data_IF_052337559219
#
_entry.id   IF_052337559219
#
_cell.length_a   1.000
_cell.length_b   1.000
_cell.length_c   1.000
_cell.angle_alpha   90.00
_cell.angle_beta   90.00
_cell.angle_gamma   90.00
#
_symmetry.space_group_name_H-M   'P 1'
#
loop_
_entity.id
_entity.type
_entity.pdbx_description
1 polymer ?
#
# COMPACT_ATOMS: atom_id res chain seq x y z
N UNK A 1 -5.62 -1.20 -7.26
CA UNK A 1 -5.47 -0.17 -5.71
C UNK A 1 -6.39 1.09 -5.94
N UNK A 2 -5.75 1.82 -6.71
CA UNK A 2 -6.07 3.51 -6.89
C UNK A 2 -7.61 3.82 -6.29
N UNK A 3 -8.73 2.93 -7.15
CA UNK A 3 -10.07 2.96 -6.58
C UNK A 3 -10.13 2.85 -5.50
N UNK A 4 -9.75 1.23 -4.76
CA UNK A 4 -9.40 0.51 -3.80
C UNK A 4 -9.37 1.50 -2.53
N UNK A 5 -7.91 2.13 -2.65
CA UNK A 5 -7.72 3.10 -1.35
C UNK A 5 -8.54 4.08 -1.43
N UNK A 6 -9.37 4.67 -2.23
CA UNK A 6 -10.02 6.17 -2.48
C UNK A 6 -11.79 5.33 -1.80
N UNK A 7 -12.06 4.12 -2.02
CA UNK A 7 -13.70 3.49 -1.68
C UNK A 7 -12.87 2.88 -0.17
N UNK A 8 -11.66 3.01 0.20
CA UNK A 8 -11.34 2.26 1.67
C UNK A 8 -12.30 3.37 2.96
N UNK A 9 -13.65 3.12 3.65
CA UNK A 9 -14.15 4.32 4.23
C UNK A 9 -13.58 3.92 5.52
N UNK A 10 -12.93 2.49 6.13
CA UNK A 10 -12.74 2.11 7.41
C UNK A 10 -11.19 1.56 7.26
N UNK A 11 -10.75 1.77 9.09
CA UNK A 11 -9.54 1.01 8.76
C UNK A 11 -9.88 0.46 9.77
N UNK A 12 -8.76 -0.90 9.94
CA UNK A 12 -9.16 -1.61 11.56
C UNK A 12 -8.04 -1.45 12.17
N UNK A 13 -7.99 -2.05 13.36
CA UNK A 13 -7.01 -2.02 14.51
C UNK A 13 -5.94 -3.29 14.14
N UNK A 14 -4.51 -3.10 14.05
CA UNK A 14 -3.75 -3.82 13.62
C UNK A 14 -3.64 -4.97 14.95
N UNK A 15 -4.10 -6.19 14.17
CA UNK A 15 -4.15 -7.40 15.38
C UNK A 15 -2.36 -8.10 15.16
N UNK A 16 -1.29 -7.79 16.34
CA UNK A 16 0.20 -8.22 15.41
C UNK A 16 -0.18 -9.79 15.85
N UNK A 17 -0.66 -10.57 16.04
CA UNK A 17 -0.24 -11.91 16.45
C UNK A 17 -0.67 -12.36 14.60
N UNK A 18 -1.58 -11.78 13.98
CA UNK A 18 -1.72 -12.25 12.94
C UNK A 18 -0.47 -11.70 11.39
N UNK A 19 -0.67 -12.52 10.77
CA UNK A 19 0.29 -11.65 9.36
C UNK A 19 -0.32 -10.55 8.56
N UNK A 20 0.45 -9.60 8.34
CA UNK A 20 0.34 -8.73 7.32
C UNK A 20 0.37 -8.79 6.11
N UNK A 21 -0.28 -8.11 5.12
CA UNK A 21 -0.24 -8.61 3.93
C UNK A 21 -0.04 -7.24 2.91
N UNK A 22 1.02 -6.74 2.53
CA UNK A 22 1.54 -5.34 1.82
C UNK A 22 1.19 -5.67 0.67
N UNK A 23 0.40 -4.70 0.16
CA UNK A 23 -0.08 -4.33 -1.56
C UNK A 23 0.16 -3.18 -2.08
N UNK A 24 1.23 -3.32 -2.44
CA UNK A 24 1.55 -2.20 -3.62
C UNK A 24 1.88 -1.98 -4.68
N UNK A 25 0.63 -0.68 -5.70
CA UNK A 25 0.72 -0.19 -6.93
C UNK A 25 1.86 0.39 -7.34
N UNK A 26 2.77 0.57 -8.12
CA UNK A 26 3.25 1.59 -8.71
C UNK A 26 2.80 1.93 -10.22
N UNK A 27 2.67 3.38 -9.97
CA UNK A 27 2.13 4.05 -11.76
C UNK A 27 2.91 4.85 -11.78
N UNK A 28 3.22 5.49 -13.32
CA UNK A 28 4.26 6.25 -13.68
C UNK A 28 4.30 7.66 -12.95
N UNK A 29 3.64 8.38 -12.69
CA UNK A 29 3.25 9.14 -11.35
C UNK A 29 3.11 9.41 -10.17
N UNK A 30 2.77 8.06 -9.35
CA UNK A 30 2.31 7.67 -8.19
C UNK A 30 2.65 6.31 -7.36
N UNK A 31 2.81 6.27 -6.25
CA UNK A 31 3.06 5.02 -5.41
C UNK A 31 1.81 4.54 -4.56
N UNK A 32 1.30 3.99 -4.51
CA UNK A 32 0.25 3.64 -3.19
C UNK A 32 0.71 2.31 -2.48
N UNK A 33 0.23 2.33 -1.45
CA UNK A 33 0.22 0.86 -0.57
C UNK A 33 -0.85 0.80 -0.21
N UNK A 34 -1.47 -0.29 0.28
CA UNK A 34 -2.26 -0.93 1.47
C UNK A 34 -1.97 -2.13 2.18
N UNK A 35 -1.84 -1.65 3.50
CA UNK A 35 -1.46 -2.77 4.58
C UNK A 35 -3.04 -3.60 4.85
N UNK A 36 -2.95 -4.85 4.72
CA UNK A 36 -4.14 -5.71 5.08
C UNK A 36 -3.47 -6.69 6.07
N UNK A 37 -5.04 -7.23 6.89
CA UNK A 37 -4.74 -8.01 7.21
C UNK A 37 -6.03 -9.38 6.79
N UNK A 38 -6.01 -10.54 7.24
CA UNK A 38 -7.30 -11.57 7.35
C UNK A 38 -8.03 -11.42 8.20
N UNK A 39 -9.35 -10.81 8.29
CA UNK A 39 -10.23 -11.24 9.34
C UNK A 39 -10.54 -12.37 9.84
N UNK A 40 -10.96 -12.38 10.57
CA UNK A 40 -11.53 -14.44 11.07
C UNK A 40 -12.20 -14.51 10.32
N UNK A 41 -13.39 -13.87 9.98
CA UNK A 41 -14.69 -14.10 8.56
C UNK A 41 -13.95 -14.41 6.94
N UNK A 42 -12.20 -13.99 6.95
CA UNK A 42 -11.42 -14.72 5.64
C UNK A 42 -11.42 -13.28 4.81
N UNK A 43 -12.44 -12.00 5.42
CA UNK A 43 -12.36 -10.90 4.42
C UNK A 43 -11.02 -9.86 4.44
N UNK A 44 -9.98 -9.12 3.64
CA UNK A 44 -9.39 -8.40 3.85
C UNK A 44 -9.41 -7.17 4.40
N UNK A 45 -9.24 -7.05 5.89
CA UNK A 45 -9.43 -5.84 7.21
C UNK A 45 -8.01 -4.87 6.65
N UNK A 46 -8.49 -3.72 5.94
CA UNK A 46 -7.22 -2.61 5.67
C UNK A 46 -7.12 -2.44 7.00
N UNK A 47 -5.39 -2.31 7.43
CA UNK A 47 -5.14 -1.67 8.43
C UNK A 47 -4.95 -0.15 8.27
N UNK A 48 -3.36 -0.07 7.34
CA UNK A 48 -2.71 1.34 7.05
C UNK A 48 -3.09 1.62 5.34
N UNK A 49 -3.08 2.86 4.81
CA UNK A 49 -2.94 3.35 3.72
C UNK A 49 -1.92 4.03 3.24
N UNK A 50 -0.82 3.89 2.23
CA UNK A 50 0.70 4.82 2.08
C UNK A 50 0.25 4.88 0.61
N UNK A 51 0.35 6.29 0.32
CA UNK A 51 0.42 7.12 -1.35
C UNK A 51 1.32 7.98 -1.32
N UNK A 52 1.88 8.01 -1.89
CA UNK A 52 3.23 8.97 -2.49
C UNK A 52 3.12 9.23 -3.98
N UNK A 53 2.54 10.68 -4.19
CA UNK A 53 3.43 11.35 -5.57
C UNK A 53 4.93 11.40 -5.96
N UNK A 54 5.47 10.45 -7.17
CA UNK A 54 6.67 10.64 -7.26
C UNK A 54 7.29 11.92 -8.25
N UNK A 55 8.15 12.42 -7.21
CA UNK A 55 9.21 13.59 -8.26
C UNK A 55 9.29 13.47 -9.32
N UNK A 56 9.42 14.51 -10.22
CA UNK A 56 9.81 14.19 -11.74
C UNK A 56 11.12 13.23 -11.54
N UNK A 57 12.29 13.51 -10.68
CA UNK A 57 13.27 11.85 -10.81
C UNK A 57 12.98 10.89 -10.35
N UNK A 58 12.09 10.76 -9.96
CA UNK A 58 11.47 9.16 -9.10
C UNK A 58 10.69 8.63 -9.92
N UNK A 59 9.87 9.76 -11.01
CA UNK A 59 8.94 8.95 -12.25
C UNK A 59 9.97 8.50 -13.34
N UNK A 60 11.51 8.70 -13.35
CA UNK A 60 12.27 7.93 -14.45
C UNK A 60 12.84 6.57 -14.15
N UNK A 61 12.98 6.87 -12.60
CA UNK A 61 13.07 4.67 -11.71
C UNK A 61 12.71 3.95 -12.23
N UNK A 62 13.17 2.73 -12.65
CA UNK A 62 12.55 1.32 -12.98
C UNK A 62 11.48 0.85 -12.44
N UNK A 63 10.58 0.08 -12.40
CA UNK A 63 9.18 -0.42 -12.23
C UNK A 63 9.82 -1.30 -11.05
N UNK A 64 11.19 -1.90 -10.55
CA UNK A 64 11.96 -2.41 -9.50
C UNK A 64 12.35 -1.57 -8.29
N UNK A 65 12.72 -0.14 -8.94
CA UNK A 65 12.94 0.49 -8.51
C UNK A 65 12.18 2.13 -7.13
N UNK A 66 11.08 2.08 -8.81
CA UNK A 66 9.99 2.27 -7.50
C UNK A 66 9.09 1.39 -6.30
N UNK A 67 9.12 -0.04 -6.68
CA UNK A 67 8.82 -1.04 -5.80
C UNK A 67 9.46 -0.50 -4.38
N UNK A 68 10.75 -0.81 -4.66
CA UNK A 68 11.86 -0.68 -3.53
C UNK A 68 11.91 1.20 -2.90
N UNK A 69 11.83 1.83 -3.23
CA UNK A 69 11.42 3.17 -2.85
C UNK A 69 9.81 2.66 -1.65
N UNK A 70 9.04 2.74 -1.73
CA UNK A 70 7.92 2.08 -1.09
C UNK A 70 8.52 1.70 0.11
N UNK A 71 9.31 0.33 0.27
CA UNK A 71 9.47 -0.61 0.96
C UNK A 71 10.38 0.23 1.95
N UNK A 72 11.45 1.51 1.62
CA UNK A 72 12.24 1.59 2.71
C UNK A 72 11.97 3.10 3.28
N UNK A 73 10.35 3.46 3.07
CA UNK A 73 9.90 4.78 3.79
C UNK A 73 8.72 4.41 4.84
N UNK A 74 9.54 3.31 5.61
CA UNK A 74 8.92 3.21 6.96
C UNK A 74 10.16 3.23 8.24
#
# INVERSE_FOLDING_TARGET
LKKEIAEMKNLFIPDYEKPFVLRTDASNTSLGAVLYQIGEDGEHQPIELASKKLTLTETRYGKSEKEMLLSIWD
#
